data_IF_142524781509
#
_entry.id   IF_142524781509
#
_cell.length_a   1.000
_cell.length_b   1.000
_cell.length_c   1.000
_cell.angle_alpha   90.00
_cell.angle_beta   90.00
_cell.angle_gamma   90.00
#
_symmetry.space_group_name_H-M   'P 1'
#
loop_
_entity.id
_entity.type
_entity.pdbx_description
1 polymer ?
#
# COMPACT_ATOMS: atom_id res chain seq x y z
N UNK A 1 17.31 -31.85 -9.03
CA UNK A 1 18.75 -31.82 -8.40
C UNK A 1 18.51 -32.28 -6.99
N UNK A 2 20.10 -32.44 -6.76
CA UNK A 2 19.92 -32.78 -5.05
C UNK A 2 21.35 -31.87 -4.52
N UNK A 3 20.83 -31.64 -3.10
CA UNK A 3 22.07 -31.34 -2.57
C UNK A 3 22.39 -32.18 -0.98
N UNK A 4 23.69 -31.68 -0.68
CA UNK A 4 23.94 -32.15 0.28
C UNK A 4 24.10 -31.53 1.51
N UNK A 5 22.97 -30.29 1.38
CA UNK A 5 22.74 -29.54 2.29
C UNK A 5 24.01 -28.17 2.62
N UNK A 6 24.89 -28.37 1.86
CA UNK A 6 26.23 -27.15 2.28
C UNK A 6 25.85 -26.23 1.66
N UNK A 7 26.03 -24.91 2.84
CA UNK A 7 25.15 -23.40 2.80
C UNK A 7 25.77 -23.21 2.03
N UNK A 8 25.58 -21.53 1.11
CA UNK A 8 26.37 -21.06 -0.19
C UNK A 8 27.57 -20.86 0.48
N UNK A 9 27.98 -20.58 1.74
CA UNK A 9 28.87 -20.26 2.20
C UNK A 9 30.42 -20.82 2.60
N UNK A 10 29.81 -22.65 1.91
CA UNK A 10 30.92 -23.84 2.08
C UNK A 10 30.76 -24.24 3.73
N UNK A 11 30.01 -23.35 4.41
CA UNK A 11 30.03 -23.83 6.04
C UNK A 11 28.47 -23.92 6.70
N UNK A 12 28.61 -25.27 7.16
CA UNK A 12 27.20 -25.42 7.45
C UNK A 12 26.12 -26.57 7.19
N UNK A 13 25.12 -26.90 7.28
CA UNK A 13 24.17 -27.71 6.82
C UNK A 13 22.88 -26.96 7.03
N UNK A 14 22.13 -27.09 6.16
CA UNK A 14 20.81 -26.51 6.49
C UNK A 14 20.16 -26.54 4.89
N UNK A 15 18.64 -25.88 4.65
CA UNK A 15 18.44 -25.56 3.66
C UNK A 15 18.71 -23.86 3.31
N UNK A 16 18.65 -23.91 1.88
CA UNK A 16 19.19 -22.38 1.42
C UNK A 16 17.57 -21.83 1.15
N UNK A 17 17.30 -21.43 2.49
CA UNK A 17 16.34 -20.10 2.18
C UNK A 17 16.74 -18.92 2.20
N UNK A 18 16.75 -18.46 1.27
CA UNK A 18 17.28 -16.51 0.81
C UNK A 18 15.82 -15.85 0.91
N UNK A 19 16.20 -15.10 2.04
CA UNK A 19 15.04 -13.88 2.22
C UNK A 19 13.98 -14.09 2.90
N UNK A 20 13.34 -13.25 3.88
CA UNK A 20 11.99 -13.05 4.10
C UNK A 20 11.17 -12.85 2.80
N UNK A 21 9.56 -13.40 2.96
CA UNK A 21 8.51 -13.60 1.89
C UNK A 21 8.24 -11.97 2.32
N UNK A 22 7.67 -11.79 1.48
CA UNK A 22 7.59 -9.85 1.13
C UNK A 22 8.02 -8.81 1.26
N UNK A 23 9.44 -8.89 1.63
CA UNK A 23 10.52 -8.44 1.87
C UNK A 23 11.98 -8.43 0.64
N UNK A 24 12.35 -9.81 0.82
CA UNK A 24 13.82 -9.88 0.06
C UNK A 24 13.93 -11.21 -0.40
N UNK A 25 12.97 -12.09 -0.20
CA UNK A 25 12.86 -13.69 -0.75
C UNK A 25 12.89 -13.29 -2.57
N UNK A 26 13.20 -14.29 -3.41
CA UNK A 26 12.89 -14.23 -4.96
C UNK A 26 12.06 -15.65 -4.62
N UNK A 27 11.32 -15.40 -5.72
CA UNK A 27 10.64 -16.52 -6.12
C UNK A 27 11.69 -17.35 -7.75
N UNK A 28 11.83 -18.88 -6.76
CA UNK A 28 13.04 -19.29 -8.00
C UNK A 28 12.22 -20.71 -9.05
N UNK A 29 10.94 -20.51 -9.00
CA UNK A 29 10.21 -21.74 -9.27
C UNK A 29 10.60 -23.28 -8.59
N UNK A 30 11.60 -23.35 -7.52
CA UNK A 30 11.84 -24.44 -6.93
C UNK A 30 11.97 -24.53 -5.38
N UNK A 31 11.59 -25.29 -4.45
CA UNK A 31 12.00 -25.57 -3.55
C UNK A 31 12.58 -26.84 -2.93
N UNK A 32 13.81 -26.46 -2.10
CA UNK A 32 14.47 -27.85 -1.17
C UNK A 32 13.66 -28.75 -0.36
N UNK A 33 13.14 -30.17 -0.62
CA UNK A 33 12.71 -30.12 0.55
C UNK A 33 13.51 -31.54 1.08
N UNK A 34 13.63 -31.68 2.26
CA UNK A 34 14.59 -33.15 2.95
C UNK A 34 13.58 -34.38 2.99
N UNK A 35 14.05 -35.54 2.51
CA UNK A 35 13.24 -36.36 2.72
C UNK A 35 13.52 -37.45 3.73
N UNK A 36 14.16 -36.57 4.94
CA UNK A 36 14.77 -37.13 6.27
C UNK A 36 15.28 -36.41 7.65
N UNK A 37 14.70 -36.55 8.37
CA UNK A 37 14.94 -36.25 9.45
C UNK A 37 15.77 -36.02 10.24
N UNK A 38 16.83 -34.31 10.54
CA UNK A 38 18.30 -34.50 10.72
C UNK A 38 18.25 -35.22 12.17
N UNK A 39 16.96 -35.08 13.07
CA UNK A 39 17.29 -35.26 14.48
C UNK A 39 17.11 -36.78 14.85
N UNK A 40 16.27 -37.69 13.84
CA UNK A 40 15.53 -39.09 14.63
C UNK A 40 15.92 -40.06 12.98
N UNK A 41 16.71 -39.42 11.96
CA UNK A 41 17.20 -39.84 10.59
C UNK A 41 15.73 -40.65 10.11
N UNK A 42 14.51 -40.48 10.31
CA UNK A 42 12.82 -41.04 10.02
C UNK A 42 12.81 -40.31 8.54
N UNK A 43 12.45 -41.56 7.61
CA UNK A 43 11.98 -41.19 6.62
C UNK A 43 10.29 -40.40 5.83
N UNK A 44 10.65 -38.94 5.34
CA UNK A 44 9.40 -38.49 5.03
C UNK A 44 9.18 -39.31 3.51
N UNK A 45 8.14 -39.97 3.12
CA UNK A 45 7.70 -40.47 1.94
C UNK A 45 7.79 -40.20 0.31
N UNK A 46 8.22 -38.50 0.86
CA UNK A 46 7.79 -37.69 -0.62
C UNK A 46 9.00 -38.18 -2.03
N UNK A 47 9.38 -39.01 -1.85
CA UNK A 47 10.06 -39.68 -3.25
C UNK A 47 9.90 -41.07 -3.92
N UNK A 48 9.07 -41.71 -2.82
CA UNK A 48 9.03 -43.36 -2.77
C UNK A 48 10.53 -44.22 -2.62
N UNK A 49 10.13 -45.47 -2.57
CA UNK A 49 10.99 -46.36 -2.16
C UNK A 49 11.98 -46.30 -2.80
N UNK A 50 11.79 -45.93 -4.19
CA UNK A 50 12.89 -46.35 -5.44
C UNK A 50 13.28 -44.54 -6.04
N UNK A 51 12.97 -43.45 -4.93
CA UNK A 51 13.96 -42.54 -5.64
C UNK A 51 15.05 -42.18 -5.13
N UNK A 52 16.52 -41.58 -5.71
CA UNK A 52 17.44 -41.17 -5.37
C UNK A 52 17.58 -40.96 -3.39
N UNK A 53 16.69 -40.18 -3.30
CA UNK A 53 16.71 -39.47 -1.36
C UNK A 53 16.26 -40.72 -1.13
N UNK A 54 16.13 -41.73 -0.99
CA UNK A 54 15.93 -43.15 -0.77
C UNK A 54 17.16 -43.82 0.65
N UNK A 55 16.53 -43.60 1.92
CA UNK A 55 17.84 -43.95 2.91
C UNK A 55 19.10 -42.70 2.67
N UNK A 56 18.64 -41.52 1.69
CA UNK A 56 19.88 -40.81 2.07
C UNK A 56 19.77 -40.04 2.55
N UNK A 57 20.72 -38.83 3.36
CA UNK A 57 20.45 -37.42 3.90
C UNK A 57 20.62 -36.60 2.66
N UNK A 58 19.95 -36.33 1.83
CA UNK A 58 20.05 -35.04 1.07
C UNK A 58 18.78 -34.10 0.64
N UNK A 59 19.01 -33.06 0.32
CA UNK A 59 17.73 -32.64 -0.18
C UNK A 59 17.80 -32.41 -1.46
N UNK A 60 16.17 -32.94 -1.72
CA UNK A 60 15.53 -32.73 -3.15
C UNK A 60 14.99 -31.29 -3.75
N UNK A 61 15.30 -31.07 -4.77
CA UNK A 61 15.04 -29.73 -5.63
C UNK A 61 13.52 -30.23 -6.21
N UNK A 62 12.28 -29.75 -5.47
CA UNK A 62 10.63 -30.14 -6.27
C UNK A 62 10.17 -28.71 -6.71
N UNK A 63 9.74 -28.63 -7.74
CA UNK A 63 8.84 -27.49 -8.21
C UNK A 63 7.99 -26.89 -7.56
N UNK A 64 7.80 -25.12 -7.17
CA UNK A 64 6.82 -24.69 -6.34
C UNK A 64 5.55 -25.48 -6.65
N UNK A 65 4.83 -25.84 -5.83
CA UNK A 65 3.24 -26.36 -5.97
C UNK A 65 2.17 -25.53 -5.80
N UNK A 66 1.33 -25.08 -6.87
CA UNK A 66 -0.11 -24.58 -6.14
C UNK A 66 -0.80 -24.49 -4.75
N UNK A 67 -0.74 -25.85 -4.80
CA UNK A 67 -1.31 -25.61 -2.94
C UNK A 67 -0.52 -25.21 -2.27
N UNK A 68 0.82 -25.11 -1.97
CA UNK A 68 1.59 -24.61 -1.12
C UNK A 68 1.87 -22.84 -1.18
N UNK A 69 1.09 -21.88 -2.61
CA UNK A 69 1.43 -20.64 -2.30
C UNK A 69 0.37 -19.93 -1.74
N UNK A 70 0.35 -19.18 -1.16
CA UNK A 70 -0.17 -18.15 0.05
C UNK A 70 -0.03 -16.73 -0.89
N UNK A 71 -1.39 -16.21 -1.11
CA UNK A 71 -1.46 -14.81 -0.76
C UNK A 71 -0.66 -13.83 -0.19
N UNK A 72 0.00 -12.94 -0.59
CA UNK A 72 -0.08 -11.80 0.26
C UNK A 72 -0.52 -10.35 0.15
N UNK A 73 -0.10 -9.98 1.40
CA UNK A 73 -1.60 -8.43 1.46
C UNK A 73 -1.27 -7.41 0.11
N UNK A 74 -2.46 -6.94 -0.29
CA UNK A 74 -1.89 -5.93 -1.28
C UNK A 74 -2.00 -4.81 -0.91
N UNK A 75 -0.91 -3.60 -1.26
CA UNK A 75 -0.80 -2.90 -1.04
C UNK A 75 -1.38 -2.03 -2.08
N UNK A 76 -1.86 -0.52 -1.65
CA UNK A 76 -2.46 -0.03 -2.96
C UNK A 76 -1.76 1.27 -2.68
N UNK A 77 -0.99 2.32 -3.16
CA UNK A 77 -0.16 3.39 -3.30
C UNK A 77 -1.24 4.71 -4.39
N UNK A 78 -1.53 5.75 -4.21
CA UNK A 78 -1.88 6.75 -4.87
C UNK A 78 -1.17 7.35 -4.96
N UNK A 79 -0.69 8.61 -6.40
CA UNK A 79 0.02 9.40 -6.62
C UNK A 79 -0.56 9.97 -7.16
N UNK A 80 -0.29 11.64 -7.24
CA UNK A 80 -0.29 12.86 -7.77
C UNK A 80 0.01 12.62 -9.02
N UNK A 81 -1.21 12.68 -10.56
CA UNK A 81 -0.94 12.60 -12.07
C UNK A 81 -0.82 14.00 -12.66
N UNK A 82 -2.01 14.47 -12.62
CA UNK A 82 -2.48 15.78 -12.70
C UNK A 82 -3.76 16.28 -12.34
N UNK A 83 -3.95 17.28 -12.55
CA UNK A 83 -5.37 18.37 -12.13
C UNK A 83 -6.70 17.01 -12.13
N UNK A 84 -6.66 16.26 -12.86
CA UNK A 84 -7.99 15.41 -12.92
C UNK A 84 -7.85 13.83 -12.65
N UNK A 85 -6.62 13.34 -12.51
CA UNK A 85 -6.15 11.67 -12.23
C UNK A 85 -4.98 12.09 -11.24
N UNK A 86 -5.10 10.59 -10.20
CA UNK A 86 -4.60 10.44 -9.64
C UNK A 86 -3.78 8.82 -10.41
N UNK A 87 -2.40 8.52 -10.20
CA UNK A 87 -2.07 7.12 -10.39
C UNK A 87 -2.57 6.12 -9.13
N UNK A 88 -3.07 4.94 -9.40
CA UNK A 88 -3.41 3.83 -8.27
C UNK A 88 -2.48 3.05 -8.85
N UNK A 89 -1.62 2.56 -7.93
CA UNK A 89 -0.75 1.46 -8.11
C UNK A 89 -1.07 0.56 -6.95
N UNK A 90 -1.90 -0.69 -7.61
CA UNK A 90 -1.47 -1.79 -6.64
C UNK A 90 -0.73 -3.03 -6.83
N UNK A 91 0.09 -3.44 -5.90
CA UNK A 91 0.92 -4.26 -5.68
C UNK A 91 0.62 -4.93 -4.79
N UNK A 92 0.76 -6.80 -5.00
CA UNK A 92 0.46 -7.44 -4.52
C UNK A 92 1.65 -9.06 -5.01
N UNK A 93 0.92 -9.89 -4.94
CA UNK A 93 1.60 -11.61 -5.34
C UNK A 93 1.26 -12.43 -4.19
N UNK A 94 2.19 -13.96 -4.64
CA UNK A 94 2.22 -14.78 -3.88
C UNK A 94 3.24 -15.37 -3.36
N UNK A 95 3.71 -16.08 -2.03
CA UNK A 95 4.97 -16.54 -2.01
C UNK A 95 4.67 -18.18 -1.55
N UNK A 96 5.61 -18.72 -1.84
CA UNK A 96 5.54 -20.30 -1.62
C UNK A 96 5.70 -20.64 0.12
N UNK A 97 4.70 -21.43 1.01
CA UNK A 97 4.93 -21.61 1.79
C UNK A 97 6.55 -22.43 2.43
N UNK A 98 7.21 -22.77 1.52
CA UNK A 98 8.23 -23.99 1.99
C UNK A 98 9.44 -23.13 1.23
N UNK A 99 9.81 -22.52 0.17
CA UNK A 99 11.00 -21.89 0.07
C UNK A 99 10.85 -19.99 0.21
N UNK A 100 9.66 -19.79 0.72
CA UNK A 100 9.08 -18.37 0.74
C UNK A 100 9.49 -17.52 0.15
N UNK A 101 10.19 -18.07 -1.42
CA UNK A 101 10.11 -17.31 -2.46
C UNK A 101 8.98 -16.75 -2.94
N UNK A 102 8.91 -15.33 -3.22
CA UNK A 102 7.91 -14.27 -3.52
C UNK A 102 7.56 -14.06 -5.37
N UNK A 103 6.38 -14.24 -5.83
CA UNK A 103 6.28 -13.88 -6.74
C UNK A 103 5.36 -12.40 -6.71
N UNK A 104 5.98 -11.42 -7.28
CA UNK A 104 4.98 -9.64 -7.18
C UNK A 104 4.57 -9.87 -8.13
N UNK A 105 3.30 -9.02 -8.69
CA UNK A 105 2.47 -8.47 -9.50
C UNK A 105 2.01 -7.20 -9.07
N UNK A 106 2.29 -6.29 -9.85
CA UNK A 106 2.27 -4.97 -9.57
C UNK A 106 0.90 -4.64 -11.16
N UNK A 107 0.34 -3.87 -10.54
CA UNK A 107 -0.65 -3.23 -12.11
C UNK A 107 -1.31 -1.46 -11.09
N UNK A 108 -0.75 -0.63 -12.37
CA UNK A 108 -1.16 0.59 -12.31
C UNK A 108 -2.69 0.98 -12.90
N UNK A 109 -3.18 2.55 -12.75
CA UNK A 109 -3.78 3.10 -13.68
C UNK A 109 -4.67 4.05 -13.21
N UNK A 110 -4.75 5.25 -13.80
CA UNK A 110 -5.28 6.45 -13.65
C UNK A 110 -7.18 6.12 -13.28
N UNK A 111 -6.87 6.87 -12.33
CA UNK A 111 -8.15 7.31 -11.80
C UNK A 111 -8.52 8.72 -11.60
N UNK A 112 -9.98 9.04 -11.27
CA UNK A 112 -10.05 10.58 -11.04
C UNK A 112 -9.89 10.75 -9.46
N UNK A 113 -9.53 11.95 -9.27
CA UNK A 113 -9.85 12.31 -7.63
C UNK A 113 -10.76 12.00 -7.21
N UNK A 114 -10.55 11.63 -5.83
CA UNK A 114 -12.24 11.31 -4.91
C UNK A 114 -12.16 12.65 -4.32
N UNK A 115 -12.74 13.50 -4.63
CA UNK A 115 -12.75 15.22 -3.84
C UNK A 115 -13.46 15.34 -2.82
N UNK A 116 -13.48 15.59 -1.74
CA UNK A 116 -13.95 16.26 -0.73
C UNK A 116 -13.73 17.73 -0.31
N UNK A 117 -15.03 18.47 -0.15
CA UNK A 117 -15.11 20.05 0.16
C UNK A 117 -14.18 20.49 1.62
N UNK A 118 -13.40 20.99 1.92
CA UNK A 118 -13.27 21.48 3.16
C UNK A 118 -12.87 23.07 3.35
N UNK A 119 -13.92 23.74 4.33
CA UNK A 119 -13.15 24.88 4.75
C UNK A 119 -12.48 25.57 5.68
N UNK A 120 -11.28 25.86 5.25
CA UNK A 120 -10.06 25.95 5.79
C UNK A 120 -10.47 27.67 6.32
N UNK A 121 -10.11 27.63 7.80
CA UNK A 121 -10.01 29.48 8.08
C UNK A 121 -8.40 30.20 7.43
N UNK A 122 -8.58 31.18 7.41
CA UNK A 122 -7.21 31.95 6.81
C UNK A 122 -7.21 33.53 8.11
N UNK A 123 -6.80 32.98 9.35
CA UNK A 123 -7.47 34.13 10.34
C UNK A 123 -6.37 35.59 9.75
N UNK A 124 -5.22 35.30 9.29
CA UNK A 124 -4.63 36.21 8.95
C UNK A 124 -5.14 37.35 7.61
N UNK A 125 -5.91 36.41 7.05
CA UNK A 125 -6.89 37.24 5.30
C UNK A 125 -8.01 37.64 6.24
N UNK A 126 -8.89 37.32 7.47
CA UNK A 126 -10.04 37.46 7.55
C UNK A 126 -11.02 36.84 6.98
N UNK A 127 -10.95 35.76 6.65
CA UNK A 127 -11.69 35.11 5.40
C UNK A 127 -11.60 33.14 5.77
N UNK A 128 -12.46 32.94 4.96
CA UNK A 128 -12.13 31.11 4.72
C UNK A 128 -12.34 30.32 3.32
N UNK A 129 -11.41 29.48 3.45
CA UNK A 129 -10.80 29.03 1.60
C UNK A 129 -12.12 27.59 1.73
N UNK A 130 -12.63 27.93 0.92
CA UNK A 130 -13.24 26.59 0.23
C UNK A 130 -12.31 26.27 -0.57
N UNK A 131 -12.00 24.61 -0.27
CA UNK A 131 -10.75 23.94 -0.98
C UNK A 131 -11.74 22.55 -0.90
N UNK A 132 -11.53 22.01 -2.45
CA UNK A 132 -11.25 20.93 -2.84
C UNK A 132 -9.73 20.06 -2.94
N UNK A 133 -9.70 18.64 -1.88
CA UNK A 133 -8.89 18.02 -1.52
C UNK A 133 -9.26 16.84 -2.22
N UNK A 134 -8.28 15.93 -2.70
CA UNK A 134 -8.61 14.60 -2.97
C UNK A 134 -8.21 13.94 -1.85
N UNK A 135 -9.18 12.99 -1.04
CA UNK A 135 -9.24 12.03 0.11
C UNK A 135 -7.79 10.62 -0.05
N UNK A 136 -7.55 11.02 -1.36
CA UNK A 136 -6.05 9.56 -1.74
C UNK A 136 -4.47 10.19 -2.05
N UNK A 137 -4.92 11.05 -2.47
CA UNK A 137 -3.91 11.69 -2.94
C UNK A 137 -3.61 13.19 -2.64
N UNK A 138 -2.21 13.67 -3.10
CA UNK A 138 -1.99 15.52 -2.29
C UNK A 138 -2.37 16.62 -3.37
N UNK A 139 -3.61 16.26 -3.68
CA UNK A 139 -4.57 16.87 -4.77
C UNK A 139 -4.83 18.18 -4.31
N UNK A 140 -4.76 19.03 -4.22
CA UNK A 140 -5.66 20.22 -3.41
C UNK A 140 -5.85 21.63 -4.52
N UNK A 141 -7.14 22.03 -4.52
CA UNK A 141 -7.55 22.98 -5.51
C UNK A 141 -8.56 24.26 -4.20
N UNK A 142 -8.34 24.93 -4.29
CA UNK A 142 -9.05 26.62 -4.08
C UNK A 142 -10.00 27.03 -4.84
N UNK A 143 -11.31 26.30 -4.41
CA UNK A 143 -12.95 26.85 -5.22
C UNK A 143 -13.46 28.06 -4.76
N UNK A 144 -12.69 29.25 -4.05
CA UNK A 144 -13.07 30.01 -3.74
C UNK A 144 -12.87 30.71 -1.97
N UNK A 145 -13.33 31.98 -1.78
CA UNK A 145 -13.30 32.49 -0.44
C UNK A 145 -15.20 32.79 0.09
N UNK A 146 -14.79 33.07 1.22
CA UNK A 146 -16.02 33.31 2.08
C UNK A 146 -15.58 34.41 3.13
N UNK A 147 -16.16 35.60 3.38
CA UNK A 147 -15.74 36.37 4.50
C UNK A 147 -16.99 36.43 5.50
N UNK A 148 -16.46 36.76 6.62
CA UNK A 148 -17.99 37.06 7.58
C UNK A 148 -17.73 38.15 7.68
N UNK A 149 -19.16 38.81 7.06
CA UNK A 149 -19.55 39.98 7.16
C UNK A 149 -20.19 39.80 8.67
N UNK A 150 -20.04 40.95 9.65
CA UNK A 150 -20.35 41.61 10.80
C UNK A 150 -21.43 41.82 10.72
N UNK A 151 -22.62 41.61 10.27
CA UNK A 151 -24.35 42.06 10.35
C UNK A 151 -24.25 42.77 11.88
N UNK A 152 -23.89 44.21 12.12
CA UNK A 152 -24.80 44.87 13.34
C UNK A 152 -26.21 44.83 13.52
N UNK A 153 -27.03 43.90 13.37
CA UNK A 153 -28.25 44.10 12.86
C UNK A 153 -29.40 42.36 13.04
N UNK A 154 -30.29 42.55 13.30
CA UNK A 154 -30.69 41.43 14.06
C UNK A 154 -31.13 40.10 13.06
N UNK A 155 -30.05 40.01 11.61
CA UNK A 155 -29.86 38.82 11.10
C UNK A 155 -28.44 38.83 10.84
N UNK A 156 -27.82 37.93 11.35
CA UNK A 156 -26.02 37.77 11.10
C UNK A 156 -26.55 36.25 9.53
N UNK A 157 -25.86 36.74 8.67
CA UNK A 157 -25.90 35.84 7.45
C UNK A 157 -24.91 36.19 6.32
N UNK A 158 -24.54 35.00 6.16
CA UNK A 158 -22.88 35.14 5.84
C UNK A 158 -24.04 35.46 4.19
N UNK A 159 -22.68 36.54 3.27
CA UNK A 159 -22.50 36.07 1.76
C UNK A 159 -21.34 35.99 1.03
N UNK A 160 -21.50 34.82 0.15
CA UNK A 160 -21.02 34.27 -0.57
C UNK A 160 -20.20 35.42 -1.70
N UNK A 161 -18.60 35.49 -2.04
CA UNK A 161 -18.42 36.54 -3.03
C UNK A 161 -19.26 35.71 -4.10
N UNK A 162 -19.27 36.94 -5.30
CA UNK A 162 -20.82 36.89 -6.47
C UNK A 162 -19.97 35.82 -7.73
N UNK A 163 -18.48 34.73 -7.36
CA UNK A 163 -18.04 34.77 -8.63
C UNK A 163 -18.05 33.20 -8.65
N UNK A 164 -18.97 32.32 -8.11
CA UNK A 164 -19.33 30.85 -7.78
C UNK A 164 -20.41 30.43 -7.87
N UNK A 165 -21.55 30.77 -8.83
CA UNK A 165 -23.27 30.10 -8.83
C UNK A 165 -23.39 28.98 -7.80
N UNK A 166 -23.67 28.88 -6.53
CA UNK A 166 -24.22 28.20 -5.96
C UNK A 166 -24.36 28.40 -4.42
N UNK A 167 -25.93 28.87 -3.85
CA UNK A 167 -25.94 29.38 -2.54
C UNK A 167 -26.76 28.76 -1.56
N UNK A 168 -25.86 27.87 -0.92
CA UNK A 168 -26.65 26.79 0.28
C UNK A 168 -25.74 27.69 1.66
N UNK A 169 -26.73 28.05 2.69
CA UNK A 169 -26.47 28.52 3.88
C UNK A 169 -26.58 27.52 4.81
N UNK A 170 -24.99 27.53 5.59
CA UNK A 170 -24.58 26.57 6.88
C UNK A 170 -24.24 27.51 7.82
N UNK A 171 -24.86 27.50 8.86
CA UNK A 171 -24.59 28.08 10.41
C UNK A 171 -24.10 27.41 11.18
N UNK A 172 -22.51 28.34 11.57
CA UNK A 172 -21.23 27.80 12.04
C UNK A 172 -21.39 28.52 13.40
N UNK A 173 -21.32 27.64 14.67
CA UNK A 173 -20.90 27.91 15.81
C UNK A 173 -19.29 27.95 16.18
N UNK A 174 -18.72 28.79 17.17
CA UNK A 174 -17.33 29.57 17.46
C UNK A 174 -16.64 28.59 16.93
N UNK A 175 -15.58 28.90 16.56
CA UNK A 175 -14.03 27.42 15.69
C UNK A 175 -12.97 28.22 17.02
N UNK A 176 -12.44 27.12 17.39
CA UNK A 176 -11.13 27.96 18.41
C UNK A 176 -9.98 27.95 17.02
N UNK A 177 -8.97 28.32 17.66
CA UNK A 177 -7.51 29.31 16.93
C UNK A 177 -6.65 27.54 16.78
N UNK A 178 -6.64 27.03 15.98
CA UNK A 178 -5.21 25.68 15.33
C UNK A 178 -5.02 25.73 14.19
N UNK A 179 -3.50 25.76 13.42
CA UNK A 179 -3.75 25.15 12.22
C UNK A 179 -4.05 25.28 11.12
N UNK A 180 -3.35 26.57 10.57
CA UNK A 180 -3.40 26.70 8.89
C UNK A 180 -2.15 26.22 8.15
N UNK A 181 -2.31 25.21 6.95
CA UNK A 181 -1.48 24.93 6.38
C UNK A 181 -0.45 26.13 5.46
N UNK A 182 0.95 25.43 5.63
CA UNK A 182 2.01 25.98 5.57
C UNK A 182 2.16 26.60 4.00
N UNK A 183 1.14 26.09 3.07
CA UNK A 183 0.96 26.09 1.55
C UNK A 183 -0.27 26.94 0.87
N UNK A 184 -0.62 27.89 0.73
CA UNK A 184 -1.15 28.28 -0.40
C UNK A 184 -2.26 27.15 -1.44
N UNK A 185 -3.68 26.68 -1.51
CA UNK A 185 -4.00 25.81 -2.01
C UNK A 185 -3.72 25.98 -3.35
N UNK A 186 -3.67 26.00 -3.77
CA UNK A 186 -3.34 26.30 -5.69
C UNK A 186 -4.74 26.51 -6.46
N UNK A 187 -4.81 27.57 -7.20
CA UNK A 187 -5.72 27.90 -7.51
C UNK A 187 -6.50 27.44 -8.97
N UNK A 188 -7.85 26.49 -9.01
CA UNK A 188 -8.38 26.17 -10.22
C UNK A 188 -9.20 27.70 -10.26
#
# INVERSE_FOLDING_TARGET
MYSDGTLLGGEGKGIILDGTPGKDAYYTGYHWTKAMCDTCGTMNSNGGINGYGFGRNVYNLYDCAAEFMEDLDKRVTYEYADDTYHTVTTKGGSYCCFCYGTIYESSSKLERHSMVTEVLPQPANGRFAVVEKCSLCDYCCTRGWMTVLNACGSSSGIQRSKDAGMSTVATISRIPRSAAPSEPPRNC
#
